data_IF_129939704099
#
_entry.id   IF_129939704099
#
_cell.length_a   1.000
_cell.length_b   1.000
_cell.length_c   1.000
_cell.angle_alpha   90.00
_cell.angle_beta   90.00
_cell.angle_gamma   90.00
#
_symmetry.space_group_name_H-M   'P 1'
#
loop_
_entity.id
_entity.type
_entity.pdbx_description
1 polymer ?
#
# COMPACT_ATOMS: atom_id res chain seq x y z
N UNK A 1 -23.82 5.42 -5.43
CA UNK A 1 -22.25 5.06 -5.71
C UNK A 1 -21.21 4.08 -5.46
N UNK A 2 -22.38 2.92 -4.30
CA UNK A 2 -21.93 1.37 -4.23
C UNK A 2 -21.73 1.14 -5.67
N UNK A 3 -22.42 0.53 -6.44
CA UNK A 3 -22.02 0.41 -7.65
C UNK A 3 -20.84 0.36 -8.60
N UNK A 4 -20.49 1.49 -8.61
CA UNK A 4 -19.48 1.80 -9.32
C UNK A 4 -18.17 0.83 -8.96
N UNK A 5 -18.06 1.55 -7.44
CA UNK A 5 -16.78 0.28 -7.00
C UNK A 5 -16.49 -0.70 -6.81
N UNK A 6 -18.02 -1.73 -6.29
CA UNK A 6 -18.17 -2.96 -6.65
C UNK A 6 -17.57 -3.77 -8.07
N UNK A 7 -18.35 -2.73 -9.19
CA UNK A 7 -18.15 -3.19 -10.41
C UNK A 7 -16.85 -3.31 -11.03
N UNK A 8 -15.68 -2.78 -10.33
CA UNK A 8 -14.31 -2.04 -10.50
C UNK A 8 -14.11 -2.98 -9.70
N UNK A 9 -14.19 -3.55 -8.41
CA UNK A 9 -13.44 -4.39 -7.90
C UNK A 9 -13.84 -6.06 -8.64
N UNK A 10 -14.87 -6.24 -9.05
CA UNK A 10 -14.76 -7.27 -10.12
C UNK A 10 -14.19 -7.18 -11.30
N UNK A 11 -13.24 -6.33 -11.61
CA UNK A 11 -12.72 -6.00 -12.92
C UNK A 11 -11.55 -6.56 -12.96
N UNK A 12 -11.08 -7.97 -13.98
CA UNK A 12 -9.92 -8.88 -14.02
C UNK A 12 -8.83 -7.57 -14.53
N UNK A 13 -9.17 -6.61 -15.45
CA UNK A 13 -7.83 -5.54 -15.78
C UNK A 13 -7.59 -4.75 -14.59
N UNK A 14 -8.68 -4.25 -13.83
CA UNK A 14 -7.94 -3.57 -13.00
C UNK A 14 -7.40 -4.53 -12.00
N UNK A 15 -7.47 -5.86 -11.08
CA UNK A 15 -7.02 -6.76 -10.91
C UNK A 15 -5.57 -6.72 -11.10
N UNK A 16 -5.08 -6.81 -12.22
CA UNK A 16 -3.60 -7.25 -13.15
C UNK A 16 -3.06 -5.28 -12.83
N UNK A 17 -3.77 -4.56 -12.39
CA UNK A 17 -3.25 -3.43 -12.69
C UNK A 17 -2.69 -3.07 -11.16
N UNK A 18 -3.75 -3.37 -10.41
CA UNK A 18 -3.42 -3.25 -8.38
C UNK A 18 -2.03 -4.18 -8.57
N UNK A 19 -2.22 -5.44 -8.98
CA UNK A 19 -1.22 -6.15 -8.57
C UNK A 19 0.31 -5.60 -9.12
N UNK A 20 0.35 -4.70 -10.53
CA UNK A 20 1.46 -4.42 -10.36
C UNK A 20 1.50 -3.30 -9.93
N UNK A 21 1.09 -2.24 -9.36
CA UNK A 21 1.11 -1.71 -8.79
C UNK A 21 1.73 -1.73 -7.24
N UNK A 22 0.87 -2.85 -6.35
CA UNK A 22 1.82 -3.28 -5.50
C UNK A 22 3.06 -3.90 -5.52
N UNK A 23 3.00 -4.80 -6.63
CA UNK A 23 4.73 -5.53 -6.53
C UNK A 23 5.79 -3.80 -7.22
N UNK A 24 5.25 -3.35 -8.07
CA UNK A 24 6.42 -1.99 -8.04
C UNK A 24 6.32 -0.86 -6.81
N UNK A 25 5.66 -0.74 -6.25
CA UNK A 25 5.71 0.07 -4.90
C UNK A 25 6.72 -0.54 -4.03
N UNK A 26 6.35 -2.20 -3.70
CA UNK A 26 6.81 -2.69 -3.15
C UNK A 26 8.81 -2.82 -3.16
N UNK A 27 8.86 -3.01 -4.91
CA UNK A 27 10.54 -3.25 -4.98
C UNK A 27 10.55 -1.96 -5.04
N UNK A 28 9.79 -0.63 -4.89
CA UNK A 28 10.80 0.94 -4.61
C UNK A 28 11.09 1.12 -3.19
N UNK A 29 10.38 0.36 -2.49
CA UNK A 29 10.43 0.04 -1.20
C UNK A 29 11.65 -0.64 -0.72
N UNK A 30 11.54 -1.76 -1.05
CA UNK A 30 13.08 -2.71 -1.06
C UNK A 30 14.40 -2.03 -2.18
N UNK A 31 14.43 -1.71 -3.09
CA UNK A 31 15.40 -0.76 -3.78
C UNK A 31 15.96 0.61 -2.72
N UNK A 32 14.99 1.05 -1.96
CA UNK A 32 15.30 1.77 -1.16
C UNK A 32 15.60 1.58 0.39
N UNK A 33 15.45 0.54 1.08
CA UNK A 33 15.86 -0.36 2.07
C UNK A 33 16.67 -1.20 1.70
N UNK A 34 17.54 -1.59 0.89
CA UNK A 34 18.43 -2.13 0.68
C UNK A 34 19.96 -0.78 -0.10
N UNK A 35 19.71 -0.05 -0.40
CA UNK A 35 20.52 1.13 -0.96
C UNK A 35 21.51 1.59 0.16
N UNK A 36 22.47 1.98 -0.84
CA UNK A 36 23.59 2.06 0.67
C UNK A 36 22.99 3.58 1.60
N UNK A 37 21.95 4.34 0.30
CA UNK A 37 21.58 5.74 1.16
C UNK A 37 20.34 4.93 2.95
N UNK A 38 19.65 3.82 2.62
CA UNK A 38 18.80 3.24 3.39
C UNK A 38 19.48 2.59 4.57
N UNK A 39 20.86 2.00 4.27
CA UNK A 39 21.43 1.42 5.17
C UNK A 39 22.56 2.23 6.13
N UNK A 40 23.04 3.49 5.76
CA UNK A 40 23.31 4.42 6.79
C UNK A 40 22.46 4.56 7.90
N UNK A 41 23.13 5.22 8.81
CA UNK A 41 22.61 5.26 10.21
C UNK A 41 20.91 6.43 10.03
N UNK A 42 21.73 7.26 9.44
CA UNK A 42 20.32 8.29 8.72
C UNK A 42 19.01 8.03 7.78
N UNK A 43 19.93 7.10 7.10
CA UNK A 43 18.80 6.13 5.97
C UNK A 43 17.83 5.42 6.91
N UNK A 44 18.31 4.52 7.63
CA UNK A 44 17.95 3.84 8.76
C UNK A 44 16.71 4.64 9.79
N UNK A 45 17.12 5.89 10.18
CA UNK A 45 16.09 6.43 10.54
C UNK A 45 15.08 7.11 9.90
N UNK A 46 15.06 7.56 8.82
CA UNK A 46 14.35 7.81 7.60
C UNK A 46 13.39 6.66 7.64
N UNK A 47 13.58 5.34 6.89
CA UNK A 47 13.25 4.09 6.75
C UNK A 47 12.20 4.14 8.02
N UNK A 48 12.38 3.72 9.21
CA UNK A 48 11.69 3.65 10.37
C UNK A 48 10.68 4.51 10.24
N UNK A 49 10.88 6.05 10.83
CA UNK A 49 9.51 6.80 10.52
C UNK A 49 8.41 6.57 9.13
N UNK A 50 9.00 6.19 8.30
CA UNK A 50 8.34 6.11 6.93
C UNK A 50 7.43 5.05 7.39
N UNK A 51 7.94 3.84 7.38
CA UNK A 51 7.19 2.47 7.83
C UNK A 51 6.38 2.32 9.45
N UNK A 52 6.68 4.05 9.99
CA UNK A 52 5.59 3.62 11.06
C UNK A 52 4.02 4.58 10.44
N UNK A 53 4.17 5.33 9.43
CA UNK A 53 3.43 5.98 8.91
C UNK A 53 2.87 5.34 8.26
N UNK A 54 3.43 4.07 7.38
CA UNK A 54 2.71 2.68 6.76
C UNK A 54 1.85 2.31 7.61
N UNK A 55 2.45 1.35 8.55
CA UNK A 55 1.95 0.69 9.96
C UNK A 55 0.63 1.79 9.76
N UNK A 56 0.59 2.61 10.23
CA UNK A 56 -0.67 3.31 10.88
C UNK A 56 -1.72 3.61 9.45
N UNK A 57 -1.32 3.73 8.15
CA UNK A 57 -2.28 3.41 7.16
C UNK A 57 -2.60 2.17 6.52
N UNK A 58 -1.99 0.76 7.48
CA UNK A 58 -2.50 -0.41 7.15
C UNK A 58 -3.36 -0.50 8.45
N UNK A 59 -3.40 -0.21 9.34
CA UNK A 59 -4.02 -0.17 10.76
C UNK A 59 -5.42 0.55 10.31
N UNK A 60 -5.31 1.65 9.92
CA UNK A 60 -6.86 2.10 8.95
C UNK A 60 -7.52 1.63 7.98
N UNK A 61 -6.80 1.18 7.14
CA UNK A 61 -7.18 0.63 5.59
C UNK A 61 -7.58 -0.97 6.34
N UNK A 62 -6.96 -1.62 7.27
CA UNK A 62 -7.48 -3.14 7.69
C UNK A 62 -9.23 -3.18 8.31
N UNK A 63 -8.80 -1.87 8.95
CA UNK A 63 -10.21 -1.49 9.78
C UNK A 63 -11.44 -1.32 9.09
N UNK A 64 -11.05 -0.40 8.01
CA UNK A 64 -11.90 0.30 7.02
C UNK A 64 -12.46 -1.45 6.20
N UNK A 65 -11.48 -2.31 5.88
CA UNK A 65 -11.36 -3.65 5.14
C UNK A 65 -12.84 -4.25 5.74
N UNK A 66 -12.78 -3.99 7.04
CA UNK A 66 -13.64 -4.98 7.93
C UNK A 66 -14.76 -4.44 8.39
N UNK A 67 -14.89 -3.23 8.12
CA UNK A 67 -16.38 -2.45 8.02
C UNK A 67 -17.29 -3.10 6.54
N UNK A 68 -16.39 -3.27 5.47
CA UNK A 68 -17.41 -3.62 4.60
C UNK A 68 -17.19 -5.44 4.51
N UNK A 69 -16.96 -5.98 4.90
CA UNK A 69 -16.39 -7.29 5.05
C UNK A 69 -17.76 -8.45 4.09
N UNK A 70 -18.87 -8.11 4.24
CA UNK A 70 -19.75 -8.62 3.28
C UNK A 70 -20.05 -8.44 1.91
N UNK A 71 -19.48 -7.21 1.76
CA UNK A 71 -19.31 -6.84 0.34
C UNK A 71 -17.67 -7.32 0.13
N UNK A 72 -16.77 -6.88 1.00
CA UNK A 72 -15.39 -7.73 0.16
C UNK A 72 -15.40 -9.55 0.14
N UNK A 73 -15.57 -9.92 1.04
CA UNK A 73 -16.14 -11.99 1.07
C UNK A 73 -17.07 -11.94 0.00
N UNK A 74 -18.05 -11.41 -0.75
CA UNK A 74 -18.91 -11.74 -1.60
C UNK A 74 -18.53 -12.28 -3.15
N UNK A 75 -17.10 -11.98 -3.33
CA UNK A 75 -16.39 -12.52 -4.55
C UNK A 75 -15.43 -12.88 -4.17
N UNK A 76 -14.20 -13.71 -4.46
CA UNK A 76 -12.46 -13.86 -4.40
C UNK A 76 -11.85 -12.73 -5.19
N UNK A 77 -12.60 -12.42 -6.23
CA UNK A 77 -11.45 -11.62 -6.90
C UNK A 77 -12.29 -9.80 -6.31
N UNK A 78 -12.97 -9.80 -5.92
CA UNK A 78 -13.29 -8.40 -4.58
C UNK A 78 -12.38 -8.11 -3.89
N UNK A 79 -12.39 -9.51 -3.02
CA UNK A 79 -11.34 -10.16 -1.79
C UNK A 79 -9.86 -9.47 -2.24
N UNK A 80 -9.58 -10.26 -3.31
CA UNK A 80 -7.85 -10.13 -3.77
C UNK A 80 -8.06 -8.73 -3.94
N UNK A 81 -9.02 -7.94 -4.69
CA UNK A 81 -8.59 -6.49 -4.77
C UNK A 81 -8.69 -5.23 -3.85
N UNK A 82 -9.58 -5.91 -3.11
CA UNK A 82 -9.63 -4.62 -1.78
C UNK A 82 -8.29 -4.97 -0.86
N UNK A 83 -7.67 -6.44 -0.84
CA UNK A 83 -6.62 -6.36 0.32
C UNK A 83 -5.59 -5.46 -0.82
N UNK A 84 -5.50 -6.08 -2.09
CA UNK A 84 -4.13 -5.27 -2.43
C UNK A 84 -3.93 -4.03 -2.97
N UNK A 85 -5.76 -3.15 -2.75
CA UNK A 85 -5.81 -2.10 -2.73
C UNK A 85 -5.11 -1.26 -0.92
N UNK A 86 -5.55 -1.79 0.08
CA UNK A 86 -4.93 -1.83 1.13
C UNK A 86 -3.50 -1.89 1.34
N UNK A 87 -2.79 -2.77 0.36
CA UNK A 87 -1.03 -2.78 0.56
C UNK A 87 -0.81 -1.76 -0.46
N UNK A 88 -1.44 -1.49 -1.64
CA UNK A 88 -1.31 -0.25 -2.16
C UNK A 88 -1.25 0.68 -1.47
N UNK A 89 -2.16 1.18 -0.64
CA UNK A 89 -2.36 2.64 0.35
C UNK A 89 -0.72 2.66 1.47
N UNK A 90 -0.95 1.18 2.10
CA UNK A 90 0.63 1.09 2.45
C UNK A 90 1.85 1.61 1.94
N UNK A 91 1.89 0.96 1.26
CA UNK A 91 3.49 0.84 0.38
C UNK A 91 3.33 2.14 -0.16
N UNK A 92 2.19 3.00 -0.89
CA UNK A 92 2.54 4.33 -1.44
C UNK A 92 2.46 5.54 -0.07
N UNK A 93 2.29 5.34 1.20
CA UNK A 93 1.91 6.06 2.20
C UNK A 93 3.90 5.69 2.44
N UNK A 94 4.41 4.84 2.72
CA UNK A 94 5.79 4.53 2.86
C UNK A 94 6.72 5.30 2.17
N UNK A 95 6.43 4.97 0.96
CA UNK A 95 6.78 5.63 -0.20
C UNK A 95 6.89 7.21 -0.16
N UNK A 96 6.05 7.74 -0.45
CA UNK A 96 6.01 8.87 0.01
C UNK A 96 6.32 9.75 1.01
N UNK A 97 6.53 8.83 2.34
CA UNK A 97 6.98 9.59 3.44
C UNK A 97 8.44 9.25 3.26
N UNK A 98 9.07 8.34 3.01
CA UNK A 98 10.53 8.25 2.34
C UNK A 98 10.77 9.14 1.75
N UNK A 99 10.28 9.47 0.45
CA UNK A 99 10.50 10.66 -0.48
C UNK A 99 10.72 12.20 0.18
N UNK A 100 9.22 12.58 1.13
CA UNK A 100 9.26 13.84 1.52
C UNK A 100 10.27 13.78 2.75
N UNK A 101 10.78 12.62 3.33
CA UNK A 101 11.54 12.76 4.68
C UNK A 101 12.87 12.94 4.01
N UNK A 102 13.07 12.58 2.71
CA UNK A 102 14.50 12.77 2.18
C UNK A 102 14.79 14.19 2.06
N UNK A 103 13.24 15.06 1.29
CA UNK A 103 13.58 16.38 0.66
C UNK A 103 13.66 17.26 2.12
N UNK A 104 13.11 16.77 2.97
CA UNK A 104 13.03 17.81 4.63
C UNK A 104 14.44 17.59 5.47
N UNK A 105 15.47 17.32 4.93
CA UNK A 105 16.38 17.15 5.78
C UNK A 105 17.61 16.51 4.87
#
# INVERSE_FOLDING_TARGET
>A
MGSFIYRLLCDMTFSYINLFFVFALFIFFLVYALSKEGRDEHGRGILGRACLYGVIALFVGMNLLTLFTYTVTSDPLVYTNAVRLVFNAFFLTADLSILILRKLR
#
